data_IF_485724641666
#
_entry.id   IF_485724641666
#
_cell.length_a   1.000
_cell.length_b   1.000
_cell.length_c   1.000
_cell.angle_alpha   90.00
_cell.angle_beta   90.00
_cell.angle_gamma   90.00
#
_symmetry.space_group_name_H-M   'P 1'
#
loop_
_entity.id
_entity.type
_entity.pdbx_description
1 polymer ?
#
# COMPACT_ATOMS: atom_id res chain seq x y z
N UNK A 1 -5.35 -8.36 4.24
CA UNK A 1 -5.20 -8.68 5.62
C UNK A 1 -6.38 -9.26 6.97
N UNK A 2 -7.02 -10.14 6.62
CA UNK A 2 -8.43 -9.99 7.10
C UNK A 2 -8.09 -10.71 8.77
N UNK A 3 -7.93 -10.78 9.91
CA UNK A 3 -7.68 -11.24 11.20
C UNK A 3 -8.90 -11.80 11.29
N UNK A 4 -9.48 -12.95 11.46
CA UNK A 4 -10.71 -13.85 11.43
C UNK A 4 -9.90 -14.73 13.32
N UNK A 5 -10.66 -13.55 14.44
CA UNK A 5 -10.22 -14.11 15.67
C UNK A 5 -11.11 -15.73 15.80
N UNK A 6 -10.37 -16.49 16.01
CA UNK A 6 -10.86 -17.77 16.81
C UNK A 6 -11.19 -17.53 18.03
N UNK A 7 -12.09 -18.06 18.69
CA UNK A 7 -13.15 -17.69 19.93
C UNK A 7 -12.02 -19.01 20.90
N UNK A 8 -11.49 -18.57 21.67
CA UNK A 8 -10.92 -19.62 22.40
C UNK A 8 -10.98 -18.92 24.16
N UNK A 9 -12.37 -19.60 25.19
CA UNK A 9 -11.89 -18.96 26.21
C UNK A 9 -10.83 -19.46 27.46
N UNK A 10 -10.07 -18.79 28.04
CA UNK A 10 -9.39 -18.94 29.09
C UNK A 10 -8.86 -17.26 29.47
N UNK A 11 -9.70 -17.50 30.91
CA UNK A 11 -9.76 -16.39 32.00
C UNK A 11 -8.36 -16.10 32.74
N UNK A 12 -7.70 -15.06 32.39
CA UNK A 12 -6.38 -14.49 32.87
C UNK A 12 -6.92 -13.43 33.57
N UNK A 13 -6.58 -13.57 34.68
CA UNK A 13 -7.07 -12.55 36.78
C UNK A 13 -6.52 -11.32 36.03
N UNK A 14 -7.78 -10.11 36.33
CA UNK A 14 -7.21 -8.86 35.91
C UNK A 14 -6.60 -8.41 37.11
N UNK A 15 -5.24 -7.90 36.60
CA UNK A 15 -4.29 -7.15 37.08
C UNK A 15 -4.07 -5.76 35.95
N UNK A 16 -4.42 -4.74 37.16
CA UNK A 16 -4.58 -3.33 36.56
C UNK A 16 -2.66 -2.79 35.86
N UNK A 17 -2.89 -2.96 34.58
CA UNK A 17 -2.07 -2.08 33.85
C UNK A 17 -2.55 -1.66 32.48
N UNK A 18 -4.10 -0.90 32.45
CA UNK A 18 -4.36 -0.14 31.35
C UNK A 18 -4.04 1.44 31.36
N UNK A 19 -2.69 1.62 30.93
CA UNK A 19 -1.80 2.80 30.43
C UNK A 19 -2.93 3.31 29.73
N UNK A 20 -3.50 4.79 30.12
CA UNK A 20 -4.45 5.56 28.80
C UNK A 20 -3.84 5.96 28.25
N UNK A 21 -4.16 5.23 26.97
CA UNK A 21 -3.61 5.19 25.37
C UNK A 21 -3.91 7.20 24.95
N UNK A 22 -3.05 8.11 25.44
CA UNK A 22 -2.65 9.36 25.35
C UNK A 22 -3.35 9.69 23.67
N UNK A 23 -4.10 9.60 23.56
CA UNK A 23 -4.77 9.91 21.95
C UNK A 23 -3.67 10.91 21.38
N UNK A 24 -3.06 10.76 20.82
CA UNK A 24 -2.46 11.79 20.44
C UNK A 24 -3.41 12.64 19.02
N UNK A 25 -3.55 13.90 18.77
CA UNK A 25 -4.11 14.09 18.18
C UNK A 25 -3.48 13.78 16.59
N UNK A 26 -5.00 13.36 15.80
CA UNK A 26 -4.32 13.04 14.26
C UNK A 26 -4.43 14.71 13.54
N UNK A 27 -3.03 14.76 12.48
CA UNK A 27 -2.75 15.93 12.03
C UNK A 27 -3.75 16.65 11.17
N UNK A 28 -3.79 18.01 11.03
CA UNK A 28 -5.10 17.95 9.84
C UNK A 28 -4.68 17.36 8.51
N UNK A 29 -5.75 17.27 7.97
CA UNK A 29 -5.89 16.99 6.53
C UNK A 29 -5.45 17.93 5.39
N UNK A 30 -4.75 17.88 4.40
CA UNK A 30 -4.92 18.70 3.21
C UNK A 30 -4.07 20.34 3.87
N UNK A 31 -3.33 20.25 4.83
CA UNK A 31 -2.27 21.65 5.25
C UNK A 31 -0.84 20.70 4.84
N UNK A 32 -0.10 21.74 4.86
CA UNK A 32 1.43 21.50 5.31
C UNK A 32 1.69 20.40 6.04
N UNK A 33 2.62 19.61 5.75
CA UNK A 33 3.07 18.13 6.87
C UNK A 33 4.01 18.85 7.54
N UNK A 34 3.87 18.32 8.73
CA UNK A 34 5.34 18.90 10.17
C UNK A 34 5.51 17.92 9.83
N UNK A 35 7.18 18.33 10.55
CA UNK A 35 8.50 17.13 10.73
C UNK A 35 7.69 15.73 11.95
N UNK A 36 8.08 14.82 11.40
CA UNK A 36 7.84 13.18 12.08
C UNK A 36 8.69 12.89 12.83
N UNK A 37 7.91 12.93 14.51
CA UNK A 37 8.97 12.65 15.49
C UNK A 37 8.33 11.41 15.98
N UNK A 38 8.91 10.49 16.88
CA UNK A 38 8.27 9.16 17.44
C UNK A 38 7.40 10.06 18.37
N UNK A 39 6.93 11.03 19.41
CA UNK A 39 6.29 11.72 20.01
C UNK A 39 5.04 11.92 19.52
N UNK A 40 4.74 12.44 18.27
CA UNK A 40 3.73 12.64 17.66
C UNK A 40 2.94 11.68 16.58
N UNK A 41 4.06 10.82 16.51
CA UNK A 41 3.48 9.27 15.13
C UNK A 41 3.75 8.44 15.62
N UNK A 42 2.79 7.92 16.27
CA UNK A 42 3.12 6.17 17.02
C UNK A 42 2.05 5.14 16.33
N UNK A 43 2.46 3.98 16.51
CA UNK A 43 1.69 2.96 15.99
C UNK A 43 0.74 2.44 17.11
N UNK A 44 -0.54 1.79 15.90
CA UNK A 44 -0.60 1.53 14.75
C UNK A 44 -1.15 2.66 13.65
N UNK A 45 -1.29 4.05 14.31
CA UNK A 45 -2.12 4.93 13.60
C UNK A 45 -1.23 5.22 12.38
N UNK A 46 0.27 5.51 13.26
CA UNK A 46 0.80 6.56 12.28
C UNK A 46 2.36 5.79 12.61
N UNK A 47 3.43 6.04 11.32
CA UNK A 47 4.66 5.62 11.20
C UNK A 47 5.59 6.78 10.76
N UNK A 48 6.67 6.93 10.89
CA UNK A 48 7.44 7.95 10.41
C UNK A 48 8.19 6.71 9.23
N UNK A 49 8.98 8.01 8.29
CA UNK A 49 9.82 7.43 7.57
C UNK A 49 11.12 6.60 8.51
N UNK A 50 11.16 5.75 7.98
CA UNK A 50 12.73 5.47 9.03
C UNK A 50 12.91 3.84 8.74
N UNK A 51 14.50 3.38 9.10
CA UNK A 51 14.86 2.22 8.88
C UNK A 51 15.17 1.83 10.08
N UNK A 52 14.37 2.53 11.35
CA UNK A 52 14.74 1.52 12.39
C UNK A 52 12.96 0.74 11.98
N UNK A 53 13.87 -0.48 12.45
CA UNK A 53 12.66 -1.73 12.68
C UNK A 53 11.24 -1.14 13.70
N UNK A 54 9.81 -1.48 13.39
CA UNK A 54 8.56 -1.16 14.07
C UNK A 54 8.70 -2.11 15.89
N UNK A 55 8.00 -1.23 16.29
CA UNK A 55 8.09 -2.20 18.13
C UNK A 55 9.37 -2.60 18.42
N UNK A 56 10.97 -2.23 17.74
CA UNK A 56 12.44 -2.49 18.16
C UNK A 56 12.35 -4.19 18.38
N UNK A 57 11.81 -4.82 17.45
CA UNK A 57 11.44 -6.15 17.71
C UNK A 57 12.94 -6.64 17.03
N UNK A 58 13.94 -7.44 17.82
CA UNK A 58 15.74 -8.11 17.48
C UNK A 58 15.51 -8.42 15.78
N UNK A 59 16.25 -8.15 14.74
CA UNK A 59 15.66 -8.43 13.26
C UNK A 59 15.92 -9.99 13.53
N UNK A 60 16.54 -10.82 14.06
CA UNK A 60 16.59 -12.22 13.69
C UNK A 60 15.49 -12.70 14.44
N UNK A 61 14.49 -11.67 14.73
CA UNK A 61 13.08 -12.12 15.07
C UNK A 61 11.60 -11.64 13.46
N UNK A 62 12.12 -11.13 12.66
CA UNK A 62 11.25 -10.46 12.33
C UNK A 62 11.29 -11.44 11.17
N UNK A 63 10.39 -11.88 10.28
CA UNK A 63 10.12 -12.40 9.26
C UNK A 63 10.57 -11.48 7.78
N UNK A 64 11.23 -12.07 7.04
CA UNK A 64 11.42 -11.69 5.88
C UNK A 64 10.11 -11.60 4.99
N UNK A 65 9.87 -10.16 4.64
CA UNK A 65 8.34 -10.26 3.80
C UNK A 65 9.22 -9.62 2.55
N UNK A 66 8.43 -10.50 1.63
CA UNK A 66 8.52 -10.29 -0.16
C UNK A 66 7.33 -9.71 -0.76
N UNK A 67 7.16 -8.66 -1.18
CA UNK A 67 5.96 -8.28 -1.97
C UNK A 67 6.12 -8.39 -3.56
N UNK A 68 5.47 -9.50 -4.19
CA UNK A 68 5.55 -9.89 -5.52
C UNK A 68 4.10 -8.79 -6.16
N UNK A 69 4.85 -8.16 -7.17
CA UNK A 69 3.72 -7.16 -7.41
C UNK A 69 3.83 -7.16 -9.33
N UNK A 70 2.80 -7.36 -10.02
CA UNK A 70 2.59 -7.08 -11.23
C UNK A 70 1.75 -5.63 -11.58
N UNK A 71 2.60 -4.77 -12.61
CA UNK A 71 1.57 -3.62 -12.89
C UNK A 71 1.17 -4.31 -14.08
N UNK A 72 0.18 -3.01 -14.83
CA UNK A 72 -0.52 -3.53 -15.92
C UNK A 72 -1.30 -4.44 -15.95
N UNK A 73 -2.30 -4.95 -17.25
CA UNK A 73 -2.91 -5.49 -17.75
C UNK A 73 -3.28 -6.71 -17.21
N UNK A 74 -4.04 -7.45 -16.60
CA UNK A 74 -4.49 -8.73 -16.73
C UNK A 74 -5.09 -9.89 -17.62
N UNK A 75 -4.16 -10.37 -18.75
CA UNK A 75 -5.30 -10.91 -19.46
C UNK A 75 -4.15 -12.33 -20.11
N UNK A 76 -4.41 -13.01 -21.21
CA UNK A 76 -4.44 -14.17 -21.53
C UNK A 76 -3.00 -14.17 -22.00
N UNK A 77 -2.15 -13.15 -22.27
CA UNK A 77 -0.92 -13.00 -22.81
C UNK A 77 0.05 -13.21 -21.51
N UNK A 78 -0.47 -12.92 -20.08
CA UNK A 78 0.21 -12.99 -18.98
C UNK A 78 -0.19 -14.28 -17.95
N UNK A 79 -1.59 -14.71 -17.91
CA UNK A 79 -2.31 -15.22 -17.19
C UNK A 79 -1.83 -16.44 -16.83
N UNK A 80 -1.07 -17.08 -17.89
CA UNK A 80 -0.67 -18.38 -17.56
C UNK A 80 0.49 -18.47 -16.69
N UNK A 81 1.34 -17.20 -16.80
CA UNK A 81 2.66 -16.86 -16.13
C UNK A 81 2.27 -16.64 -14.66
N UNK A 82 0.96 -16.27 -14.54
CA UNK A 82 1.02 -16.14 -13.33
C UNK A 82 0.62 -17.47 -12.39
N UNK A 83 0.06 -17.94 -13.07
CA UNK A 83 -0.63 -19.38 -12.80
C UNK A 83 0.85 -20.45 -12.46
N UNK A 84 1.58 -20.50 -13.32
CA UNK A 84 2.43 -20.97 -12.80
C UNK A 84 3.51 -20.67 -11.84
N UNK A 85 3.80 -18.99 -11.43
CA UNK A 85 4.00 -18.25 -10.32
C UNK A 85 3.65 -18.72 -9.10
N UNK A 86 2.44 -18.98 -8.80
CA UNK A 86 1.91 -18.86 -7.10
C UNK A 86 1.16 -20.25 -6.71
N UNK A 87 0.66 -21.16 -8.21
CA UNK A 87 -0.55 -22.55 -7.58
C UNK A 87 0.58 -23.32 -6.95
N UNK A 88 1.24 -23.68 -6.89
CA UNK A 88 2.46 -24.40 -6.05
C UNK A 88 3.33 -24.29 -4.92
N UNK A 89 3.24 -22.95 -4.87
CA UNK A 89 3.89 -22.60 -3.86
C UNK A 89 3.40 -21.99 -2.60
N UNK A 90 4.14 -21.85 -1.16
CA UNK A 90 3.70 -22.10 0.22
C UNK A 90 4.91 -21.28 1.03
N UNK A 91 4.17 -20.10 1.54
CA UNK A 91 4.70 -19.69 2.73
C UNK A 91 5.20 -20.74 3.94
N UNK A 92 6.03 -20.08 4.76
CA UNK A 92 6.74 -20.92 5.80
C UNK A 92 5.44 -21.56 6.87
N UNK A 93 4.02 -20.83 6.89
CA UNK A 93 3.00 -21.09 7.84
C UNK A 93 2.10 -22.26 6.78
N UNK A 94 2.41 -22.48 5.69
CA UNK A 94 1.71 -23.84 4.65
C UNK A 94 0.27 -23.09 3.80
N UNK A 95 0.20 -21.48 3.96
CA UNK A 95 -0.86 -20.76 2.88
C UNK A 95 -0.07 -20.92 1.88
N UNK A 96 -0.71 -20.57 0.71
CA UNK A 96 0.33 -20.14 -0.59
C UNK A 96 0.36 -18.90 -0.54
N UNK A 97 1.86 -18.88 -1.62
CA UNK A 97 2.15 -17.27 -1.74
C UNK A 97 1.09 -16.34 -2.26
N UNK A 98 0.96 -15.14 -2.33
CA UNK A 98 0.47 -13.77 -3.14
C UNK A 98 1.13 -13.14 -3.87
N UNK A 99 0.34 -12.36 -4.79
CA UNK A 99 1.04 -11.55 -5.09
C UNK A 99 0.05 -10.18 -5.51
N UNK A 100 0.19 -8.91 -5.31
CA UNK A 100 -0.70 -7.62 -5.51
C UNK A 100 -0.47 -7.62 -6.91
N UNK A 101 -1.56 -7.05 -7.57
CA UNK A 101 -1.85 -6.89 -8.82
C UNK A 101 -2.32 -5.25 -9.38
N UNK A 102 -1.35 -4.47 -9.19
CA UNK A 102 -1.86 -2.89 -9.60
C UNK A 102 -2.38 -2.91 -11.14
N UNK A 103 -3.66 -3.27 -11.65
CA UNK A 103 -4.34 -3.48 -12.53
C UNK A 103 -4.93 -1.93 -13.36
N UNK A 104 -4.32 -1.54 -14.99
CA UNK A 104 -4.56 -0.98 -15.57
C UNK A 104 -6.06 -1.50 -16.23
N UNK A 105 -6.54 -0.21 -16.79
CA UNK A 105 -7.90 -0.55 -17.52
C UNK A 105 -8.11 -1.55 -18.96
N UNK A 106 -7.15 -0.80 -19.39
CA UNK A 106 -6.80 -1.08 -21.07
C UNK A 106 -6.68 -2.32 -20.95
N UNK A 107 -6.92 -3.16 -22.08
CA UNK A 107 -6.86 -4.79 -22.35
C UNK A 107 -6.64 -5.56 -21.08
N UNK A 108 -7.33 -5.31 -19.88
CA UNK A 108 -8.15 -6.00 -18.99
C UNK A 108 -9.24 -7.33 -19.12
N UNK A 109 -9.01 -8.35 -18.87
CA UNK A 109 -9.84 -9.64 -18.82
C UNK A 109 -10.19 -9.80 -17.08
N UNK A 110 -11.18 -8.75 -17.05
CA UNK A 110 -11.95 -8.96 -15.75
C UNK A 110 -12.23 -10.42 -15.37
N UNK A 111 -12.48 -11.00 -16.10
CA UNK A 111 -12.71 -12.78 -15.46
C UNK A 111 -11.72 -13.34 -15.17
N UNK A 112 -10.37 -13.08 -15.85
CA UNK A 112 -9.11 -12.83 -15.62
C UNK A 112 -8.58 -12.27 -13.95
N UNK A 113 -8.97 -11.32 -13.81
CA UNK A 113 -8.69 -10.43 -12.75
C UNK A 113 -9.87 -11.49 -11.39
N UNK A 114 -11.23 -11.36 -11.43
CA UNK A 114 -12.25 -12.21 -10.97
C UNK A 114 -11.01 -13.41 -10.24
N UNK A 115 -11.01 -14.49 -11.10
CA UNK A 115 -10.36 -15.71 -10.75
C UNK A 115 -8.79 -15.47 -10.09
N UNK A 116 -7.78 -14.49 -10.29
CA UNK A 116 -6.85 -13.92 -9.30
C UNK A 116 -7.40 -13.56 -8.08
N UNK A 117 -8.14 -13.04 -7.70
CA UNK A 117 -9.01 -12.52 -6.56
C UNK A 117 -9.14 -13.58 -5.68
N UNK A 118 -9.94 -14.44 -6.42
CA UNK A 118 -10.83 -15.65 -5.77
C UNK A 118 -9.95 -16.56 -5.45
N UNK A 119 -8.77 -16.53 -5.61
CA UNK A 119 -7.39 -17.35 -5.26
C UNK A 119 -6.45 -16.63 -4.02
N UNK A 120 -7.28 -15.29 -3.56
CA UNK A 120 -6.73 -14.33 -2.84
C UNK A 120 -5.96 -13.71 -3.27
N UNK A 121 -5.04 -13.45 -4.44
CA UNK A 121 -4.31 -12.33 -4.75
C UNK A 121 -4.84 -10.84 -4.24
N UNK A 122 -3.95 -9.26 -3.75
CA UNK A 122 -4.54 -8.59 -3.62
C UNK A 122 -4.61 -7.44 -5.44
N UNK A 123 -5.86 -7.29 -5.40
CA UNK A 123 -6.22 -6.20 -6.65
C UNK A 123 -5.91 -4.78 -5.77
N UNK A 124 -5.09 -4.18 -6.70
CA UNK A 124 -5.11 -2.48 -6.85
C UNK A 124 -4.92 -1.57 -8.10
N UNK A 125 -5.52 -0.30 -8.03
CA UNK A 125 -5.94 0.37 -8.71
C UNK A 125 -4.22 0.80 -10.05
N UNK A 126 -4.18 0.53 -11.08
CA UNK A 126 -2.90 1.41 -11.76
C UNK A 126 -3.78 2.49 -12.62
N UNK A 127 -4.43 3.10 -12.75
CA UNK A 127 -5.10 4.24 -13.48
C UNK A 127 -6.05 3.73 -14.48
N UNK A 128 -7.08 3.96 -15.41
CA UNK A 128 -7.84 4.18 -16.35
C UNK A 128 -7.08 3.55 -17.58
N UNK A 129 -6.07 5.39 -18.09
CA UNK A 129 -5.74 5.26 -18.81
C UNK A 129 -4.31 5.04 -18.99
N UNK A 130 -3.59 4.28 -18.33
CA UNK A 130 -2.15 4.73 -18.21
C UNK A 130 -1.04 5.74 -18.23
N UNK A 131 -1.79 7.04 -18.41
CA UNK A 131 -0.88 7.93 -18.23
C UNK A 131 -0.06 8.69 -17.76
N UNK A 132 0.82 9.84 -18.06
CA UNK A 132 1.45 10.44 -17.03
C UNK A 132 0.53 11.83 -16.40
N UNK A 133 0.51 11.21 -14.90
CA UNK A 133 -0.43 12.28 -14.00
C UNK A 133 0.61 13.32 -13.48
N UNK A 134 1.76 13.40 -13.89
CA UNK A 134 2.61 14.51 -12.93
C UNK A 134 1.81 15.75 -12.70
N UNK A 135 0.66 16.65 -14.07
CA UNK A 135 0.14 17.65 -14.13
C UNK A 135 -1.10 17.56 -13.75
N UNK A 136 -1.99 16.23 -13.29
CA UNK A 136 -3.26 15.95 -13.60
C UNK A 136 -3.65 16.74 -12.08
N UNK A 137 -4.86 17.40 -12.23
CA UNK A 137 -5.96 17.41 -10.93
C UNK A 137 -6.34 16.58 -10.33
N UNK A 138 -6.72 17.04 -8.70
CA UNK A 138 -7.26 16.96 -8.22
C UNK A 138 -8.68 15.82 -8.71
N UNK A 139 -9.29 16.16 -9.76
CA UNK A 139 -10.35 15.96 -10.14
C UNK A 139 -10.13 14.86 -11.29
N UNK A 140 -9.01 15.40 -12.13
CA UNK A 140 -8.35 14.25 -13.11
C UNK A 140 -7.95 12.97 -12.56
N UNK A 141 -6.86 13.15 -11.13
CA UNK A 141 -6.52 11.75 -10.66
C UNK A 141 -7.81 10.88 -10.31
N UNK A 142 -8.77 11.67 -10.12
CA UNK A 142 -10.22 11.09 -9.20
C UNK A 142 -10.86 10.07 -10.25
N UNK A 143 -10.75 10.55 -11.84
CA UNK A 143 -11.41 9.75 -12.86
C UNK A 143 -10.30 8.79 -13.17
N UNK A 144 -8.66 9.26 -13.23
CA UNK A 144 -7.96 8.05 -13.33
C UNK A 144 -7.68 6.96 -12.22
N UNK A 145 -8.28 6.94 -10.67
CA UNK A 145 -8.27 6.43 -9.74
C UNK A 145 -9.24 5.16 -9.51
N UNK A 146 -10.13 6.23 -10.70
CA UNK A 146 -11.59 4.97 -10.44
C UNK A 146 -11.18 4.10 -11.04
N UNK A 147 -10.39 3.05 -11.97
CA UNK A 147 -10.40 2.11 -11.47
C UNK A 147 -10.40 0.66 -10.92
N UNK A 148 -10.46 1.35 -9.26
CA UNK A 148 -11.10 0.81 -8.28
C UNK A 148 -12.51 0.32 -8.81
N UNK A 149 -13.69 1.21 -9.18
CA UNK A 149 -14.82 0.93 -9.65
C UNK A 149 -15.15 -0.02 -10.69
N UNK A 150 -14.33 0.22 -11.37
CA UNK A 150 -14.07 -0.95 -12.86
C UNK A 150 -13.74 -2.64 -12.27
N UNK A 151 -12.74 -2.59 -11.10
CA UNK A 151 -12.32 -3.98 -10.49
C UNK A 151 -13.54 -4.19 -9.78
N UNK A 152 -14.22 -3.27 -9.00
CA UNK A 152 -15.27 -3.84 -8.51
C UNK A 152 -16.45 -4.30 -9.40
N UNK A 153 -17.08 -3.73 -10.25
CA UNK A 153 -18.39 -3.78 -10.74
C UNK A 153 -17.75 -5.13 -12.13
N UNK A 154 -17.03 -4.72 -12.85
CA UNK A 154 -16.72 -5.91 -13.88
C UNK A 154 -15.50 -7.56 -13.00
N UNK A 155 -14.49 -6.58 -12.17
CA UNK A 155 -13.58 -7.79 -11.99
C UNK A 155 -14.20 -8.58 -10.61
N UNK A 156 -15.43 -8.56 -9.72
CA UNK A 156 -15.87 -9.34 -8.51
C UNK A 156 -15.21 -8.90 -7.66
N UNK A 157 -14.20 -7.84 -7.88
CA UNK A 157 -13.43 -7.76 -6.40
C UNK A 157 -14.14 -7.06 -5.27
N UNK A 158 -14.38 -6.99 -4.34
CA UNK A 158 -14.96 -6.40 -2.95
C UNK A 158 -14.22 -4.74 -3.15
N UNK A 159 -14.96 -4.17 -2.97
CA UNK A 159 -14.84 -2.08 -3.34
C UNK A 159 -14.15 -2.01 -2.23
N UNK A 160 -14.50 -2.59 -0.78
CA UNK A 160 -13.46 -2.49 0.67
C UNK A 160 -11.99 -3.41 0.83
N UNK A 161 -11.85 -4.21 -0.73
CA UNK A 161 -10.59 -4.76 -0.83
C UNK A 161 -10.12 -4.29 -1.72
N UNK A 162 -10.05 -2.92 -2.20
CA UNK A 162 -8.95 -2.54 -3.49
C UNK A 162 -8.47 -1.30 -2.57
N UNK A 163 -7.60 -1.55 -2.18
CA UNK A 163 -6.98 -0.54 -1.19
C UNK A 163 -5.40 0.68 -1.36
N UNK A 164 -5.07 -0.04 -2.53
CA UNK A 164 -3.88 0.00 -3.14
C UNK A 164 -3.90 0.88 -4.43
N UNK A 165 -3.21 1.73 -4.57
CA UNK A 165 -2.80 2.93 -5.90
C UNK A 165 -1.19 2.43 -5.85
N UNK A 166 -1.11 2.32 -7.37
CA UNK A 166 0.26 2.69 -7.73
C UNK A 166 -0.10 4.03 -9.17
N UNK A 167 0.85 4.36 -9.18
CA UNK A 167 0.96 5.70 -10.52
C UNK A 167 1.80 4.85 -11.46
N UNK A 168 1.07 5.48 -12.76
CA UNK A 168 1.84 4.99 -13.98
C UNK A 168 3.08 5.23 -14.07
N UNK A 169 4.55 4.45 -14.60
CA UNK A 169 5.49 4.93 -14.45
C UNK A 169 6.41 5.45 -13.08
N UNK A 170 5.47 5.24 -12.22
CA UNK A 170 6.02 6.01 -10.69
C UNK A 170 6.29 7.13 -10.69
N UNK A 171 5.33 7.76 -11.54
CA UNK A 171 5.19 9.47 -11.68
C UNK A 171 4.15 10.17 -10.51
N UNK A 172 4.30 10.29 -9.54
CA UNK A 172 3.43 10.62 -8.54
C UNK A 172 3.31 11.89 -9.37
N UNK A 173 1.60 12.73 -8.35
CA UNK A 173 1.08 13.70 -9.19
C UNK A 173 1.37 14.75 -7.89
N UNK A 174 2.16 14.75 -6.94
CA UNK A 174 2.04 15.85 -5.64
C UNK A 174 0.82 15.86 -4.77
N UNK A 175 0.68 16.76 -4.19
CA UNK A 175 -0.62 16.88 -3.38
C UNK A 175 -1.70 16.84 -4.34
N UNK A 176 -1.90 16.59 -5.32
CA UNK A 176 -3.12 16.41 -6.28
C UNK A 176 -3.73 15.23 -6.25
N UNK A 177 -2.47 14.01 -6.55
CA UNK A 177 -2.46 12.79 -6.17
C UNK A 177 -2.88 12.13 -5.13
N UNK A 178 -2.25 12.61 -3.94
CA UNK A 178 -2.53 11.82 -2.60
C UNK A 178 -3.62 13.00 -1.68
N UNK A 179 -4.11 13.86 -2.52
CA UNK A 179 -5.54 14.30 -2.03
C UNK A 179 -6.59 13.49 -2.44
N UNK A 180 -6.54 12.82 -3.90
CA UNK A 180 -7.49 12.38 -4.66
C UNK A 180 -7.68 10.84 -3.99
N UNK A 181 -6.50 10.33 -3.56
CA UNK A 181 -6.79 9.11 -2.60
C UNK A 181 -7.20 8.90 -1.51
N UNK A 182 -6.41 9.98 -1.06
CA UNK A 182 -7.20 10.30 0.60
C UNK A 182 -8.81 10.44 0.56
N UNK A 183 -9.46 11.00 -0.46
CA UNK A 183 -10.85 11.41 -0.67
C UNK A 183 -11.81 10.03 -0.94
N UNK A 184 -10.57 9.32 -1.62
CA UNK A 184 -11.26 8.13 -2.34
C UNK A 184 -11.39 6.94 -1.42
N UNK A 185 -10.76 6.73 -0.43
CA UNK A 185 -10.30 5.89 0.48
C UNK A 185 -9.39 4.50 0.57
N UNK A 186 -8.67 5.28 -0.83
CA UNK A 186 -7.57 4.48 -0.27
C UNK A 186 -6.52 4.30 0.67
N UNK A 187 -6.22 3.34 0.92
CA UNK A 187 -5.56 3.32 2.85
C UNK A 187 -3.75 3.00 2.08
N UNK A 188 -2.99 3.52 0.42
CA UNK A 188 -1.86 3.23 0.64
C UNK A 188 -1.06 3.25 -0.59
N UNK A 189 -0.31 3.92 -1.18
CA UNK A 189 0.28 4.13 -2.30
C UNK A 189 1.63 3.22 -2.12
N UNK A 190 1.81 2.85 -3.61
CA UNK A 190 2.83 1.97 -3.69
C UNK A 190 3.84 2.99 -5.50
N UNK A 191 3.84 4.34 -5.52
CA UNK A 191 4.56 4.39 -6.33
C UNK A 191 5.78 5.84 -6.21
N UNK A 192 5.99 6.12 -4.37
CA UNK A 192 7.32 6.76 -4.25
C UNK A 192 8.33 5.50 -4.34
N UNK A 193 9.68 5.78 -5.11
CA UNK A 193 10.70 4.98 -4.83
C UNK A 193 11.66 5.59 -3.84
N UNK A 194 12.40 5.25 -2.87
CA UNK A 194 13.12 5.86 -2.11
C UNK A 194 14.94 5.45 -3.09
N UNK A 195 15.72 5.99 -3.06
CA UNK A 195 17.12 5.86 -3.37
C UNK A 195 17.67 5.17 -2.72
N UNK A 196 18.90 4.55 -2.95
CA UNK A 196 19.59 3.10 -2.62
C UNK A 196 19.74 3.70 -0.79
N UNK A 197 19.35 2.73 -0.55
CA UNK A 197 19.51 2.95 1.36
C UNK A 197 19.82 1.82 1.84
N UNK A 198 21.07 1.71 3.16
CA UNK A 198 21.34 0.96 4.05
C UNK A 198 21.39 1.26 5.35
N UNK A 199 20.56 0.76 6.24
CA UNK A 199 19.45 -0.09 5.75
C UNK A 199 18.38 0.54 5.25
N UNK A 200 17.46 -0.03 4.46
CA UNK A 200 16.12 0.01 3.38
C UNK A 200 15.13 1.12 4.80
N UNK A 201 13.93 1.36 4.17
CA UNK A 201 13.03 2.15 4.86
C UNK A 201 11.91 1.14 5.15
N UNK A 202 11.20 1.23 6.35
CA UNK A 202 10.28 0.88 6.23
C UNK A 202 9.02 1.53 6.31
N UNK A 203 8.03 0.84 5.54
CA UNK A 203 6.41 1.75 5.49
C UNK A 203 6.25 2.86 6.18
N UNK A 204 5.24 3.52 6.21
CA UNK A 204 5.37 4.82 6.75
C UNK A 204 3.81 5.35 6.04
N UNK A 205 3.01 6.52 7.09
CA UNK A 205 2.48 7.28 6.69
C UNK A 205 2.36 8.59 6.28
N UNK A 206 1.87 9.18 6.01
CA UNK A 206 1.58 10.31 5.40
C UNK A 206 1.25 11.84 6.13
N UNK A 207 0.78 11.16 7.45
CA UNK A 207 0.27 12.33 8.51
C UNK A 207 1.46 13.01 8.49
N UNK A 208 2.72 13.13 8.33
CA UNK A 208 3.65 14.26 8.53
C UNK A 208 5.05 13.57 7.14
N UNK A 209 5.49 14.94 6.77
CA UNK A 209 6.16 14.56 5.84
C UNK A 209 7.21 13.09 5.39
N UNK A 210 7.43 13.57 4.58
CA UNK A 210 7.68 12.33 3.94
C UNK A 210 9.21 11.79 4.46
N UNK A 211 9.97 12.43 4.89
CA UNK A 211 11.43 12.25 5.75
C UNK A 211 12.53 12.12 5.06
N UNK A 212 12.43 12.05 3.37
CA UNK A 212 13.46 11.61 3.14
C UNK A 212 13.61 12.46 1.46
N UNK A 213 14.77 12.22 0.69
CA UNK A 213 14.31 13.17 -0.85
C UNK A 213 13.63 12.77 -1.40
N UNK A 214 12.48 13.16 -2.77
CA UNK A 214 11.76 13.34 -3.55
C UNK A 214 12.57 12.87 -4.93
N UNK A 215 12.40 11.19 -4.95
CA UNK A 215 13.62 10.79 -6.11
C UNK A 215 12.46 11.54 -7.41
N UNK A 216 11.59 10.84 -7.78
CA UNK A 216 10.78 11.44 -9.02
C UNK A 216 9.58 12.57 -8.41
N UNK A 217 9.96 13.81 -8.73
CA UNK A 217 9.07 14.97 -8.40
C UNK A 217 7.53 14.76 -9.42
N UNK A 218 6.81 15.46 -8.67
CA UNK A 218 6.53 16.11 -7.35
C UNK A 218 5.72 14.66 -6.48
N UNK A 219 6.51 15.32 -5.82
CA UNK A 219 6.39 14.13 -4.02
C UNK A 219 5.07 15.05 -3.36
N UNK A 220 4.22 14.65 -2.10
CA UNK A 220 3.27 14.92 -1.76
C UNK A 220 4.49 15.99 -0.43
N UNK A 221 3.81 17.37 -0.35
CA UNK A 221 4.27 18.26 1.30
C UNK A 221 3.06 18.56 1.98
N UNK A 222 1.74 17.68 1.69
CA UNK A 222 0.40 17.85 2.55
C UNK A 222 0.74 16.40 3.44
N UNK A 223 -0.32 16.50 4.49
CA UNK A 223 -0.65 15.48 5.48
C UNK A 223 -1.76 14.98 4.73
N UNK A 224 -1.59 13.59 4.51
CA UNK A 224 -2.56 12.74 4.42
C UNK A 224 -2.78 12.01 5.72
N UNK A 225 -3.13 12.02 6.64
CA UNK A 225 -3.44 10.92 7.80
C UNK A 225 -4.27 9.88 7.45
N UNK A 226 -3.01 8.86 8.14
CA UNK A 226 -3.58 7.63 8.13
C UNK A 226 -3.41 6.89 6.31
N UNK A 227 -3.31 7.47 5.36
CA UNK A 227 -2.78 6.91 4.12
C UNK A 227 -1.27 6.78 4.16
N UNK A 228 -1.08 5.03 4.21
CA UNK A 228 0.51 5.12 3.91
C UNK A 228 1.01 4.85 2.82
N UNK A 229 2.68 5.55 2.89
CA UNK A 229 3.56 5.70 1.52
C UNK A 229 4.24 4.41 1.74
N UNK A 230 4.23 3.74 0.68
CA UNK A 230 5.11 2.10 0.38
C UNK A 230 6.63 2.75 -0.59
N UNK A 231 7.73 3.05 0.92
CA UNK A 231 9.17 2.97 0.34
C UNK A 231 9.07 1.66 -0.67
N UNK A 232 9.29 2.01 -1.81
CA UNK A 232 9.55 0.63 -2.94
C UNK A 232 11.28 1.00 -2.26
N UNK A 233 11.81 -0.26 -1.64
CA UNK A 233 12.91 -0.33 -1.72
C UNK A 233 13.18 -1.27 -2.55
N UNK A 234 14.55 -0.01 -3.10
CA UNK A 234 15.20 -0.91 -4.70
C UNK A 234 15.60 -2.19 -4.13
N UNK A 235 14.93 -3.14 -4.78
CA UNK A 235 15.80 -5.01 -4.72
C UNK A 235 17.04 -4.20 -5.17
N UNK A 236 17.80 -4.10 -4.76
CA UNK A 236 19.37 -4.62 -5.27
C UNK A 236 19.41 -5.85 -5.99
N UNK A 237 19.08 -6.59 -7.25
CA UNK A 237 19.27 -7.65 -8.04
C UNK A 237 19.12 -8.89 -7.00
N UNK A 238 17.64 -9.44 -7.44
CA UNK A 238 17.67 -10.38 -7.61
C UNK A 238 17.78 -11.14 -9.31
N UNK A 239 19.01 -10.78 -9.49
CA UNK A 239 19.31 -12.09 -10.56
C UNK A 239 20.49 -12.76 -10.00
#
# INVERSE_FOLDING_TARGET
MTIVGQNTSRAFTLGRYFSASTILPTPRPLTVAEKCTSRNCVLPDCRCASSEIPDKIPARNIPQIVLITFDDAVNDLNYELYAELFDNRKNPNGCPILGTFYVSHEWTDYGMVQSLYSKGHEMASHSITHSHGEKFSVSHWTKEIGGQKILHLYGGVKLEDIRGMRAPFLQVGGNSMFESLYQNNFTYDSSMPVLDNNPPFFPYTLDYNIGHECMIPPCPTKSFPGLWGGARIYLKYIL
#
